data_IF_881687753892
#
_entry.id   IF_881687753892
#
_cell.length_a   1.000
_cell.length_b   1.000
_cell.length_c   1.000
_cell.angle_alpha   90.00
_cell.angle_beta   90.00
_cell.angle_gamma   90.00
#
_symmetry.space_group_name_H-M   'P 1'
#
loop_
_entity.id
_entity.type
_entity.pdbx_description
1 polymer ?
#
# COMPACT_ATOMS: atom_id res chain seq x y z
N UNK A 1 -4.65 -2.84 -20.29
CA UNK A 1 -6.07 -2.93 -20.54
C UNK A 1 -6.54 -1.82 -20.09
N UNK A 2 -8.21 -1.14 -20.76
CA UNK A 2 -8.37 0.34 -20.25
C UNK A 2 -9.43 -0.88 -19.33
N UNK A 3 -9.77 -1.94 -18.96
CA UNK A 3 -10.78 -2.52 -18.56
C UNK A 3 -10.73 -2.70 -17.16
N UNK A 4 -11.20 -2.03 -16.14
CA UNK A 4 -11.13 -1.92 -14.61
C UNK A 4 -12.37 -3.03 -14.05
N UNK A 5 -12.45 -3.97 -15.22
CA UNK A 5 -13.86 -4.82 -14.57
C UNK A 5 -13.23 -5.62 -13.54
N UNK A 6 -11.88 -6.03 -13.17
CA UNK A 6 -11.54 -6.90 -12.11
C UNK A 6 -11.86 -6.39 -11.00
N UNK A 7 -11.09 -4.87 -10.55
CA UNK A 7 -11.46 -4.02 -9.67
C UNK A 7 -12.92 -4.08 -9.43
N UNK A 8 -14.03 -3.87 -9.92
CA UNK A 8 -14.96 -3.57 -9.94
C UNK A 8 -15.13 -4.54 -9.09
N UNK A 9 -15.37 -5.90 -9.91
CA UNK A 9 -15.82 -7.01 -8.88
C UNK A 9 -15.11 -7.21 -7.91
N UNK A 10 -13.89 -6.88 -7.44
CA UNK A 10 -13.38 -7.36 -6.30
C UNK A 10 -13.61 -5.78 -5.26
N UNK A 11 -14.14 -4.51 -5.57
CA UNK A 11 -14.81 -3.86 -4.90
C UNK A 11 -15.80 -4.69 -4.45
N UNK A 12 -17.18 -5.03 -5.48
CA UNK A 12 -18.74 -5.37 -4.95
C UNK A 12 -18.13 -6.69 -3.97
N UNK A 13 -17.18 -7.53 -3.99
CA UNK A 13 -16.72 -8.73 -2.92
C UNK A 13 -16.40 -8.19 -1.90
N UNK A 14 -15.64 -7.17 -1.58
CA UNK A 14 -15.06 -6.15 0.01
C UNK A 14 -16.32 -5.74 0.36
N UNK A 15 -17.28 -4.97 -0.35
CA UNK A 15 -18.49 -4.76 -0.09
C UNK A 15 -19.74 -5.53 0.38
N UNK A 16 -19.37 -6.87 -0.09
CA UNK A 16 -20.69 -8.06 0.91
C UNK A 16 -20.05 -8.64 1.47
N UNK A 17 -18.74 -8.49 1.63
CA UNK A 17 -18.26 -8.58 2.84
C UNK A 17 -18.02 -7.89 4.51
N UNK A 18 -18.47 -6.92 4.09
CA UNK A 18 -18.19 -5.72 4.71
C UNK A 18 -17.21 -4.93 5.15
N UNK A 19 -16.01 -4.63 3.96
CA UNK A 19 -14.67 -4.43 4.25
C UNK A 19 -14.51 -3.04 3.40
N UNK A 20 -13.50 -2.16 3.53
CA UNK A 20 -13.48 -0.97 2.69
C UNK A 20 -12.75 -1.23 1.43
N UNK A 21 -11.49 -2.07 1.45
CA UNK A 21 -11.16 -2.72 -0.26
C UNK A 21 -10.86 -4.12 -0.03
N UNK A 22 -10.73 -4.33 -1.09
CA UNK A 22 -9.89 -5.80 -1.41
C UNK A 22 -8.65 -5.93 -1.85
N UNK A 23 -8.34 -6.75 -1.43
CA UNK A 23 -6.81 -7.00 -1.14
C UNK A 23 -6.69 -8.18 -2.30
N UNK A 24 -6.15 -7.89 -3.19
CA UNK A 24 -6.00 -8.18 -4.76
C UNK A 24 -4.67 -9.56 -4.76
N UNK A 25 -4.79 -10.67 -4.87
CA UNK A 25 -3.83 -11.43 -5.38
C UNK A 25 -3.17 -11.13 -6.54
N UNK A 26 -1.93 -11.50 -6.96
CA UNK A 26 -1.86 -11.96 -8.33
C UNK A 26 -1.41 -13.38 -8.66
N UNK A 27 -1.78 -13.80 -10.34
CA UNK A 27 -2.08 -15.05 -10.50
C UNK A 27 -1.14 -16.39 -10.22
N UNK A 28 -0.33 -16.01 -9.19
CA UNK A 28 0.45 -17.06 -8.64
C UNK A 28 0.44 -17.28 -7.35
N UNK A 29 -0.50 -16.15 -6.65
CA UNK A 29 -1.23 -16.34 -5.14
C UNK A 29 -0.45 -15.44 -4.26
N UNK A 30 0.40 -14.81 -4.77
CA UNK A 30 0.98 -13.02 -3.99
C UNK A 30 0.30 -12.21 -4.00
N UNK A 31 0.68 -11.74 -2.80
CA UNK A 31 0.18 -10.13 -2.70
C UNK A 31 0.55 -9.15 -4.02
N UNK A 32 -0.54 -8.52 -3.99
CA UNK A 32 -0.52 -7.82 -5.47
C UNK A 32 -0.61 -6.14 -5.14
N UNK A 33 -2.20 -5.74 -5.29
CA UNK A 33 -2.80 -4.51 -4.85
C UNK A 33 -3.67 -4.40 -4.34
N UNK A 34 -4.45 -3.20 -4.18
CA UNK A 34 -6.46 -3.47 -4.11
C UNK A 34 -7.02 -3.18 -4.80
N UNK A 35 -8.55 -3.08 -4.70
CA UNK A 35 -9.10 -2.81 -5.85
C UNK A 35 -8.96 -1.32 -6.71
N UNK A 36 -8.72 -0.05 -5.80
CA UNK A 36 -8.37 0.95 -6.19
C UNK A 36 -7.04 1.78 -5.77
N UNK A 37 -6.32 1.10 -4.94
CA UNK A 37 -5.08 1.27 -4.31
C UNK A 37 -3.84 0.75 -4.21
N UNK A 38 -2.63 0.73 -4.14
CA UNK A 38 -1.80 -0.12 -4.01
C UNK A 38 -1.27 -0.30 -2.74
N UNK A 39 -0.70 -1.34 -2.25
CA UNK A 39 -0.39 -1.88 -1.12
C UNK A 39 0.88 -2.13 -0.86
N UNK A 40 1.03 -1.72 0.62
CA UNK A 40 2.34 -2.05 1.75
C UNK A 40 1.95 -2.73 2.54
N UNK A 41 3.06 -3.69 2.96
CA UNK A 41 3.52 -3.76 4.40
C UNK A 41 4.34 -2.99 5.21
N UNK A 42 5.00 -3.58 6.39
CA UNK A 42 6.06 -2.49 7.27
C UNK A 42 6.33 -4.36 8.21
N UNK A 43 7.41 -4.73 7.93
CA UNK A 43 8.13 -6.16 8.60
C UNK A 43 8.93 -6.44 9.00
N UNK A 44 9.36 -6.44 10.30
CA UNK A 44 10.36 -6.20 11.11
C UNK A 44 11.66 -4.87 10.24
N UNK A 45 10.52 -3.66 10.33
CA UNK A 45 11.53 -2.64 9.77
C UNK A 45 11.68 -1.87 9.00
N UNK A 46 11.23 -3.22 7.68
CA UNK A 46 11.18 -3.02 6.36
C UNK A 46 9.93 -3.25 5.77
N UNK A 47 9.62 -2.24 4.67
CA UNK A 47 8.26 -1.66 4.15
C UNK A 47 8.87 -2.81 2.54
N UNK A 48 7.62 -3.33 2.47
CA UNK A 48 7.35 -4.51 1.44
C UNK A 48 6.02 -3.84 0.51
N UNK A 49 6.67 -3.77 -0.82
CA UNK A 49 5.58 -3.74 -1.52
C UNK A 49 5.68 -4.88 -2.91
N UNK A 50 4.43 -5.07 -3.13
CA UNK A 50 4.52 -5.91 -4.68
C UNK A 50 5.62 -5.67 -5.89
N UNK A 51 6.09 -6.58 -6.66
CA UNK A 51 6.65 -6.19 -7.84
C UNK A 51 5.37 -5.71 -8.90
N UNK A 52 5.81 -4.45 -9.89
CA UNK A 52 5.13 -4.30 -10.49
C UNK A 52 4.75 -4.64 -12.04
N UNK A 53 4.84 -5.74 -11.67
CA UNK A 53 3.96 -6.95 -13.04
C UNK A 53 3.01 -7.55 -12.97
N UNK A 54 1.96 -6.94 -11.86
CA UNK A 54 0.76 -7.32 -11.97
C UNK A 54 -0.45 -5.88 -11.33
N UNK A 55 0.37 -4.89 -10.95
CA UNK A 55 -0.29 -3.72 -10.31
C UNK A 55 -0.72 -2.52 -10.93
N UNK A 56 -1.33 -1.74 -11.26
CA UNK A 56 -1.12 -0.30 -11.71
C UNK A 56 0.39 0.21 -11.60
N UNK A 57 1.25 0.73 -12.07
CA UNK A 57 2.03 1.55 -11.99
C UNK A 57 1.98 2.66 -10.98
N UNK A 58 1.18 3.05 -10.05
CA UNK A 58 0.95 4.19 -9.12
C UNK A 58 1.88 5.29 -8.96
N UNK A 59 1.56 6.75 -9.35
CA UNK A 59 2.54 7.79 -9.26
C UNK A 59 2.95 7.60 -7.38
N UNK A 60 1.51 7.98 -6.69
CA UNK A 60 2.06 7.80 -5.48
C UNK A 60 2.57 6.73 -4.70
N UNK A 61 2.72 5.73 -5.54
CA UNK A 61 3.63 4.46 -4.99
C UNK A 61 4.85 4.71 -5.11
N UNK A 62 5.51 5.04 -6.53
CA UNK A 62 6.83 5.60 -7.08
C UNK A 62 7.33 6.35 -5.96
N UNK A 63 6.22 7.37 -5.55
CA UNK A 63 6.61 8.81 -4.61
C UNK A 63 6.91 8.17 -3.54
N UNK A 64 6.36 7.52 -2.82
CA UNK A 64 6.86 6.87 -1.46
C UNK A 64 7.93 5.72 -1.29
N UNK A 65 8.26 5.10 -2.52
CA UNK A 65 9.37 3.93 -2.85
C UNK A 65 10.70 4.80 -3.35
N UNK A 66 10.57 6.13 -3.75
CA UNK A 66 11.52 6.94 -4.13
C UNK A 66 12.00 7.75 -2.49
N UNK A 67 11.54 7.88 -1.65
CA UNK A 67 11.17 8.65 -0.52
C UNK A 67 11.67 7.23 0.57
N UNK A 68 11.39 6.67 0.68
CA UNK A 68 12.30 5.56 1.41
C UNK A 68 13.63 5.26 0.88
N UNK A 69 13.83 5.12 0.10
CA UNK A 69 14.97 4.93 -0.73
C UNK A 69 16.23 6.08 -0.02
N UNK A 70 15.42 7.50 -0.54
CA UNK A 70 16.75 8.59 -0.32
C UNK A 70 16.52 8.82 1.42
N UNK A 71 15.81 8.17 2.22
CA UNK A 71 15.45 8.32 3.62
C UNK A 71 16.62 7.37 4.47
N UNK A 72 16.93 6.28 3.58
CA UNK A 72 17.65 5.09 4.33
C UNK A 72 17.05 4.31 4.78
N UNK A 73 14.98 4.41 4.57
CA UNK A 73 14.20 3.26 5.02
C UNK A 73 14.38 1.93 3.79
N UNK A 74 14.59 0.83 4.51
CA UNK A 74 14.36 -0.21 4.13
C UNK A 74 13.32 -0.95 3.22
N UNK A 75 13.51 -0.60 1.81
CA UNK A 75 11.99 -1.11 1.07
C UNK A 75 12.58 -2.11 0.21
N UNK A 76 11.58 -2.91 -0.48
CA UNK A 76 11.88 -4.07 -1.23
C UNK A 76 10.61 -4.32 -1.84
N UNK A 77 10.32 -4.13 -2.99
CA UNK A 77 9.64 -4.19 -4.41
C UNK A 77 9.65 -6.10 -4.65
N UNK A 78 8.96 -6.64 -3.80
CA UNK A 78 8.79 -8.03 -4.20
C UNK A 78 7.74 -8.93 -3.96
N UNK A 79 8.22 -10.47 -3.79
CA UNK A 79 6.96 -11.26 -4.12
C UNK A 79 6.32 -11.73 -2.80
N UNK A 80 5.49 -11.55 -1.73
CA UNK A 80 5.43 -12.20 -0.79
C UNK A 80 3.89 -12.72 -0.20
N UNK A 81 3.21 -13.64 0.32
CA UNK A 81 2.11 -14.15 0.37
C UNK A 81 1.05 -13.06 1.33
N UNK A 82 -0.04 -14.26 1.39
CA UNK A 82 -1.16 -13.39 2.33
C UNK A 82 -0.61 -13.55 3.82
N UNK A 83 -0.13 -15.38 4.10
CA UNK A 83 0.38 -15.07 5.14
C UNK A 83 1.17 -14.25 5.83
N UNK A 84 2.01 -13.61 5.09
CA UNK A 84 3.40 -12.92 5.58
C UNK A 84 2.98 -11.36 5.90
N UNK A 85 1.45 -10.83 4.71
CA UNK A 85 0.62 -9.47 4.94
C UNK A 85 0.07 -9.69 6.38
N UNK A 86 -0.79 -10.89 6.92
CA UNK A 86 -1.13 -11.03 7.80
C UNK A 86 -0.31 -10.66 8.89
N UNK A 87 0.87 -11.53 8.88
CA UNK A 87 2.09 -11.31 10.00
C UNK A 87 2.67 -9.77 9.83
N UNK A 88 2.10 -9.07 9.70
CA UNK A 88 3.21 -7.58 9.21
C UNK A 88 3.00 -6.93 10.80
N UNK A 89 3.71 -5.83 10.63
CA UNK A 89 3.58 -4.81 11.86
C UNK A 89 2.75 -3.62 12.21
N UNK A 90 3.41 -3.42 10.32
CA UNK A 90 1.82 -2.36 9.95
C UNK A 90 1.59 -2.78 8.52
N UNK A 91 0.64 -1.86 8.08
CA UNK A 91 -0.19 -2.20 6.31
C UNK A 91 -1.02 -0.97 6.49
N UNK A 92 -0.57 -0.66 5.13
CA UNK A 92 -1.22 0.59 4.38
C UNK A 92 -1.21 0.50 2.70
N UNK A 93 -2.06 1.45 2.61
CA UNK A 93 -2.34 1.55 1.19
C UNK A 93 -2.22 3.03 0.22
N UNK A 94 -1.37 3.08 -0.72
CA UNK A 94 -1.64 4.13 -1.41
C UNK A 94 -2.36 4.56 -2.40
N UNK A 95 -3.09 5.75 -2.56
CA UNK A 95 -3.45 6.26 -4.31
C UNK A 95 -3.41 7.69 -3.88
N UNK A 96 -4.17 8.23 -5.21
CA UNK A 96 -3.57 9.57 -5.52
C UNK A 96 -4.79 10.53 -4.64
N UNK A 97 -6.09 10.22 -4.63
CA UNK A 97 -6.58 10.57 -3.15
C UNK A 97 -6.51 10.21 -1.91
N UNK A 98 -6.45 8.66 -1.46
CA UNK A 98 -5.89 8.23 -0.56
C UNK A 98 -4.95 8.79 0.11
N UNK A 99 -4.24 9.04 -0.54
CA UNK A 99 -2.53 9.46 -0.07
C UNK A 99 -1.95 8.57 0.52
N UNK A 100 -1.74 8.19 2.03
CA UNK A 100 -1.32 6.69 2.66
C UNK A 100 -1.90 7.15 3.33
N UNK A 101 -2.95 5.61 3.52
CA UNK A 101 -3.93 5.20 4.29
C UNK A 101 -3.30 3.92 5.33
N UNK A 102 -3.41 3.75 6.39
CA UNK A 102 -3.25 2.75 7.08
C UNK A 102 -3.83 1.88 7.23
N UNK A 103 -3.77 0.76 6.76
CA UNK A 103 -4.79 -0.69 7.30
C UNK A 103 -4.92 -1.43 8.62
N UNK A 104 -6.20 -1.14 9.34
CA UNK A 104 -6.14 -1.99 10.76
C UNK A 104 -6.46 -3.18 10.73
N UNK A 105 -7.29 -3.87 9.61
CA UNK A 105 -7.39 -5.51 9.71
C UNK A 105 -7.54 -5.67 8.08
N UNK A 106 -7.03 -7.39 8.04
CA UNK A 106 -6.96 -7.90 6.73
C UNK A 106 -7.83 -9.31 7.14
N UNK A 107 -9.06 -9.33 6.53
CA UNK A 107 -9.99 -10.67 7.10
C UNK A 107 -10.39 -11.11 8.11
N UNK A 108 -10.81 -9.95 8.94
CA UNK A 108 -10.62 -10.41 10.32
C UNK A 108 -9.91 -10.33 11.32
N UNK A 109 -8.21 -9.87 10.67
CA UNK A 109 -7.20 -9.98 11.42
C UNK A 109 -6.71 -8.77 11.60
N UNK A 110 -6.38 -8.62 12.74
CA UNK A 110 -6.04 -7.13 13.16
C UNK A 110 -4.33 -6.85 12.76
N UNK A 111 -3.73 -6.32 12.52
CA UNK A 111 -2.45 -5.91 11.49
C UNK A 111 -1.60 -4.60 13.05
N UNK A 112 -0.46 -5.64 13.57
CA UNK A 112 0.29 -5.23 14.74
C UNK A 112 -1.15 -4.46 15.25
N UNK A 113 -1.34 -3.21 15.60
CA UNK A 113 -1.99 -2.80 16.81
C UNK A 113 -3.40 -2.46 16.51
N UNK A 114 -3.34 -2.06 14.81
CA UNK A 114 -4.40 -1.26 14.38
C UNK A 114 -4.71 -0.47 14.73
N UNK A 115 -3.59 0.60 14.56
CA UNK A 115 -2.94 1.79 14.32
C UNK A 115 -2.27 2.07 13.59
N UNK A 116 -1.68 3.59 12.90
CA UNK A 116 -0.89 3.84 12.24
C UNK A 116 -0.03 3.51 13.00
N UNK A 117 1.17 2.77 12.68
CA UNK A 117 2.71 2.19 13.19
C UNK A 117 3.89 3.78 12.80
N UNK A 118 4.70 3.66 14.09
CA UNK A 118 5.72 4.51 13.41
C UNK A 118 6.25 4.64 11.80
N UNK A 119 6.33 3.53 11.05
CA UNK A 119 6.81 3.91 10.09
C UNK A 119 6.21 4.15 9.26
N UNK A 120 4.90 3.96 8.67
CA UNK A 120 3.73 4.45 7.88
C UNK A 120 3.65 5.95 8.59
N UNK A 121 3.88 6.22 9.32
CA UNK A 121 3.90 7.69 10.16
C UNK A 121 5.22 8.66 9.30
N UNK A 122 6.17 7.90 9.85
CA UNK A 122 7.47 8.73 8.91
C UNK A 122 7.27 8.85 7.82
N UNK A 123 6.54 7.95 6.79
CA UNK A 123 6.63 7.96 5.22
C UNK A 123 5.58 8.85 5.34
N UNK A 124 4.68 9.10 5.62
CA UNK A 124 3.65 10.26 5.54
C UNK A 124 3.84 11.50 6.11
N UNK A 125 4.73 11.48 7.37
CA UNK A 125 5.67 13.02 7.08
C UNK A 125 6.62 13.67 6.25
N UNK A 126 7.64 12.49 5.60
CA UNK A 126 8.22 13.09 4.46
C UNK A 126 7.50 13.19 3.51
N UNK A 127 5.69 12.54 2.44
CA UNK A 127 5.17 12.40 1.88
C UNK A 127 4.57 14.41 1.96
N UNK A 128 4.10 14.40 3.25
CA UNK A 128 3.89 16.04 3.28
C UNK A 128 4.80 16.99 3.07
N UNK A 129 6.42 16.69 3.14
CA UNK A 129 7.65 17.75 3.04
C UNK A 129 7.74 17.98 1.17
N UNK A 130 7.44 16.34 1.27
CA UNK A 130 8.20 16.70 -0.74
C UNK A 130 6.70 17.15 -1.36
N UNK A 131 5.69 17.29 -0.82
CA UNK A 131 4.37 18.24 -1.82
C UNK A 131 4.88 19.81 -1.40
N UNK A 132 4.81 19.84 0.07
CA UNK A 132 5.38 21.23 0.18
C UNK A 132 6.33 21.81 -0.80
N UNK A 133 7.68 21.06 -0.58
CA UNK A 133 9.00 21.29 -1.59
C UNK A 133 8.04 21.35 -2.84
N UNK A 134 7.47 21.18 -3.39
CA UNK A 134 7.08 20.51 -5.08
C UNK A 134 6.23 21.96 -5.09
N UNK A 135 5.35 22.14 -4.39
CA UNK A 135 4.45 23.03 -5.06
C UNK A 135 4.53 24.24 -4.45
N UNK A 136 5.48 24.57 -3.29
CA UNK A 136 6.32 26.06 -3.02
C UNK A 136 7.49 26.50 -4.66
N UNK A 137 7.98 25.29 -4.68
CA UNK A 137 8.88 25.13 -5.94
C UNK A 137 8.27 25.86 -7.33
N UNK A 138 7.25 25.73 -7.72
CA UNK A 138 5.83 26.03 -8.46
C UNK A 138 4.76 27.51 -8.56
N UNK A 139 5.45 28.03 -7.81
CA UNK A 139 4.97 29.07 -7.47
C UNK A 139 6.16 30.49 -7.47
#
# INVERSE_FOLDING_TARGET
SHSKLNCILAAIHATKAGADEALMLDPHGFVNTTNSCNFFIVRRGEVWTSTADYCMPGITRAKVVALCRENGIPIFEKNFSLVEAYGADEAFITGTFSGQTWVSEIDGRLIGDGAPGPVMQRIRALYRELIQATCSAAA
#
